data_IF_654497349465
#
_entry.id   IF_654497349465
#
_cell.length_a   1.000
_cell.length_b   1.000
_cell.length_c   1.000
_cell.angle_alpha   90.00
_cell.angle_beta   90.00
_cell.angle_gamma   90.00
#
_symmetry.space_group_name_H-M   'P 1'
#
loop_
_entity.id
_entity.type
_entity.pdbx_description
1 polymer ?
#
# COMPACT_ATOMS: atom_id res chain seq x y z
N UNK A 1 -11.74 20.96 -12.65
CA UNK A 1 -10.63 19.87 -13.50
C UNK A 1 -9.69 18.77 -12.61
N UNK A 2 -10.63 17.68 -12.60
CA UNK A 2 -10.19 16.97 -11.63
C UNK A 2 -8.47 16.26 -12.62
N UNK A 3 -7.49 16.50 -12.40
CA UNK A 3 -6.48 15.61 -12.89
C UNK A 3 -6.45 14.53 -12.40
N UNK A 4 -6.70 13.32 -12.81
CA UNK A 4 -6.40 11.74 -12.33
C UNK A 4 -5.45 11.85 -12.96
N UNK A 5 -4.23 10.75 -12.01
CA UNK A 5 -3.22 11.09 -12.62
C UNK A 5 -3.45 9.32 -12.61
N UNK A 6 -2.96 9.24 -14.46
CA UNK A 6 -3.12 8.03 -14.87
C UNK A 6 -2.75 6.80 -14.09
N UNK A 7 -1.73 6.67 -13.30
CA UNK A 7 -1.35 5.71 -12.43
C UNK A 7 -2.71 5.24 -10.84
N UNK A 8 -3.05 6.61 -10.72
CA UNK A 8 -4.43 6.27 -9.61
C UNK A 8 -5.37 5.41 -9.82
N UNK A 9 -6.25 5.73 -11.23
CA UNK A 9 -6.86 4.88 -12.01
C UNK A 9 -6.50 3.42 -11.78
N UNK A 10 -5.38 3.41 -12.53
CA UNK A 10 -4.91 1.97 -12.94
C UNK A 10 -4.51 1.16 -11.50
N UNK A 11 -3.75 1.71 -10.36
CA UNK A 11 -4.11 1.11 -9.48
C UNK A 11 -5.28 0.61 -8.59
N UNK A 12 -5.90 1.80 -8.55
CA UNK A 12 -7.59 1.47 -7.97
C UNK A 12 -7.89 0.43 -8.52
N UNK A 13 -8.44 0.17 -9.70
CA UNK A 13 -8.80 -0.38 -10.58
C UNK A 13 -8.70 -2.22 -10.77
N UNK A 14 -7.41 -2.19 -10.11
CA UNK A 14 -6.57 -2.99 -10.13
C UNK A 14 -6.63 -4.02 -8.82
N UNK A 15 -6.59 -3.02 -7.79
CA UNK A 15 -6.71 -3.16 -6.37
C UNK A 15 -8.43 -4.43 -6.04
N UNK A 16 -9.42 -3.16 -6.67
CA UNK A 16 -10.83 -3.71 -6.60
C UNK A 16 -11.17 -4.92 -7.49
N UNK A 17 -10.43 -5.04 -8.53
CA UNK A 17 -10.63 -6.35 -9.48
C UNK A 17 -9.90 -7.72 -8.79
N UNK A 18 -8.64 -7.67 -7.96
CA UNK A 18 -7.94 -8.54 -7.15
C UNK A 18 -8.44 -8.34 -5.74
N UNK A 19 -9.42 -8.19 -5.43
CA UNK A 19 -10.19 -7.92 -4.06
C UNK A 19 -9.10 -7.91 -2.92
N UNK A 20 -8.35 -7.13 -3.13
CA UNK A 20 -6.77 -7.17 -2.36
C UNK A 20 -5.87 -6.23 -2.31
N UNK A 21 -4.96 -6.01 -1.54
CA UNK A 21 -3.15 -5.51 -1.83
C UNK A 21 -2.21 -6.54 -1.79
N UNK A 22 -1.05 -6.48 -1.74
CA UNK A 22 -0.10 -7.08 -1.99
C UNK A 22 0.63 -6.26 -0.68
N UNK A 23 1.10 -6.34 0.24
CA UNK A 23 2.08 -5.35 1.85
C UNK A 23 3.53 -6.57 1.62
N UNK A 24 4.79 -5.92 2.21
CA UNK A 24 6.00 -6.04 2.07
C UNK A 24 6.00 -6.81 3.82
N UNK A 25 6.53 -7.61 4.13
CA UNK A 25 6.54 -8.34 5.61
C UNK A 25 8.13 -8.56 5.28
N UNK A 26 8.84 -8.44 7.05
CA UNK A 26 10.42 -9.00 7.67
C UNK A 26 9.31 -9.87 8.26
N UNK A 27 9.79 -11.27 7.71
CA UNK A 27 9.14 -12.25 8.70
C UNK A 27 7.82 -11.72 9.59
N UNK A 28 7.16 -11.22 10.75
CA UNK A 28 6.00 -11.38 11.47
C UNK A 28 5.79 -9.68 11.58
N UNK A 29 7.41 -8.75 11.00
CA UNK A 29 6.90 -7.92 11.06
C UNK A 29 6.47 -6.78 9.52
N UNK A 30 5.39 -5.75 9.64
CA UNK A 30 5.01 -5.14 8.40
C UNK A 30 6.19 -4.00 8.03
N UNK A 31 6.60 -4.14 6.98
CA UNK A 31 7.28 -3.18 6.12
C UNK A 31 6.66 -1.85 5.86
N UNK A 32 6.85 -0.73 6.95
CA UNK A 32 6.39 0.49 7.05
C UNK A 32 7.38 1.51 6.65
N UNK A 33 6.76 2.46 5.93
CA UNK A 33 7.96 3.92 6.24
C UNK A 33 7.67 4.75 6.86
N UNK A 34 8.73 6.12 8.00
CA UNK A 34 8.52 6.77 8.74
C UNK A 34 7.41 7.87 8.03
N UNK A 35 6.33 8.34 8.48
CA UNK A 35 5.93 9.59 8.60
C UNK A 35 5.54 10.77 9.13
N UNK A 36 4.98 11.79 8.59
CA UNK A 36 4.27 12.73 9.94
C UNK A 36 3.31 12.28 10.50
N UNK A 37 3.37 12.63 11.88
CA UNK A 37 2.62 11.69 12.46
C UNK A 37 1.75 10.04 12.58
N UNK A 38 3.10 9.45 12.27
CA UNK A 38 2.96 7.74 11.81
C UNK A 38 3.58 7.36 11.04
N UNK A 39 3.01 6.11 9.90
CA UNK A 39 3.44 5.43 9.21
C UNK A 39 2.72 5.31 8.20
N UNK A 40 3.92 5.34 7.04
CA UNK A 40 3.07 5.36 5.82
C UNK A 40 3.49 4.13 5.19
N UNK A 41 2.17 3.58 4.91
CA UNK A 41 2.26 1.57 4.50
C UNK A 41 2.42 2.05 2.50
N UNK A 42 3.34 1.20 2.22
CA UNK A 42 3.65 0.44 0.69
C UNK A 42 2.60 -0.62 0.33
N UNK A 43 2.02 -0.05 -0.62
CA UNK A 43 1.08 -1.27 -1.07
C UNK A 43 0.99 -1.91 -2.78
N UNK A 44 0.69 -2.76 -3.00
CA UNK A 44 1.00 -2.80 -4.61
C UNK A 44 -0.07 -3.73 -4.82
N UNK A 45 -0.56 -3.23 -6.23
CA UNK A 45 -1.55 -4.50 -7.26
C UNK A 45 -0.93 -5.97 -7.44
N UNK A 46 0.32 -6.06 -7.28
CA UNK A 46 0.86 -7.00 -7.79
C UNK A 46 1.61 -8.07 -6.82
N UNK A 47 2.11 -9.30 -6.69
CA UNK A 47 3.35 -9.51 -5.85
C UNK A 47 4.58 -9.04 -6.89
N UNK A 48 4.50 -9.19 -7.67
CA UNK A 48 6.08 -8.90 -8.67
C UNK A 48 5.84 -7.54 -8.47
N UNK A 49 5.28 -7.18 -8.44
CA UNK A 49 5.70 -5.44 -8.41
C UNK A 49 6.37 -5.15 -6.71
N UNK A 50 5.88 -5.85 -5.78
CA UNK A 50 6.84 -5.70 -4.66
C UNK A 50 7.87 -6.22 -4.39
N UNK A 51 8.09 -7.51 -4.87
CA UNK A 51 9.30 -8.37 -5.02
C UNK A 51 10.05 -7.46 -5.53
N UNK A 52 9.94 -6.87 -6.87
CA UNK A 52 10.95 -5.46 -7.75
C UNK A 52 11.14 -4.77 -6.54
N UNK A 53 10.45 -4.61 -5.87
CA UNK A 53 11.15 -3.10 -4.87
C UNK A 53 11.30 -3.80 -3.91
N UNK A 54 11.30 -4.91 -3.15
CA UNK A 54 12.12 -5.19 -2.27
C UNK A 54 13.44 -5.50 -3.05
N UNK A 55 14.07 -6.16 -3.83
CA UNK A 55 14.82 -6.73 -4.45
C UNK A 55 16.18 -5.65 -4.48
N UNK A 56 15.47 -4.22 -4.34
CA UNK A 56 15.94 -3.16 -4.74
C UNK A 56 16.44 -2.39 -3.47
N UNK A 57 15.61 -2.39 -2.74
CA UNK A 57 16.02 -2.52 -0.96
C UNK A 57 17.12 -2.95 -0.39
N UNK A 58 17.80 -2.59 -0.09
CA UNK A 58 19.54 -3.36 0.83
C UNK A 58 19.00 -4.22 1.68
N UNK A 59 17.83 -4.03 2.16
CA UNK A 59 17.19 -4.98 3.11
C UNK A 59 16.87 -6.42 2.54
N UNK A 60 17.37 -7.14 3.30
CA UNK A 60 17.04 -9.08 2.84
C UNK A 60 16.07 -9.33 3.89
N UNK A 61 15.08 -10.41 3.16
CA UNK A 61 14.01 -11.09 4.03
C UNK A 61 12.83 -10.29 4.21
N UNK A 62 12.37 -9.68 3.04
CA UNK A 62 11.55 -8.77 2.67
C UNK A 62 10.35 -9.97 1.64
N UNK A 63 9.05 -10.62 2.13
CA UNK A 63 8.33 -11.34 1.53
C UNK A 63 7.04 -10.55 1.16
N UNK A 64 6.66 -10.70 -0.36
CA UNK A 64 5.16 -10.01 -0.69
C UNK A 64 4.22 -10.88 0.52
N UNK A 65 3.38 -10.19 0.40
CA UNK A 65 2.01 -10.79 1.40
C UNK A 65 0.54 -10.59 1.10
N UNK A 66 -0.65 -11.23 0.24
CA UNK A 66 -1.54 -10.84 0.17
C UNK A 66 -2.28 -10.57 0.90
N UNK A 67 -3.00 -9.18 1.28
CA UNK A 67 -4.30 -8.45 2.01
C UNK A 67 -5.13 -8.72 1.37
N UNK A 68 -6.64 -9.56 1.56
CA UNK A 68 -7.78 -8.94 1.21
C UNK A 68 -8.55 -7.87 1.61
N UNK A 69 -9.18 -7.10 0.53
CA UNK A 69 -9.73 -5.62 0.66
C UNK A 69 -10.34 -5.57 1.97
N UNK A 70 -11.09 -6.77 2.78
CA UNK A 70 -11.98 -6.51 3.30
C UNK A 70 -11.05 -6.15 4.73
N UNK A 71 -9.81 -6.91 5.43
CA UNK A 71 -8.86 -7.05 5.71
C UNK A 71 -8.18 -6.01 6.00
N UNK A 72 -7.66 -5.32 4.57
CA UNK A 72 -6.93 -3.62 4.35
C UNK A 72 -7.68 -2.44 4.62
N UNK A 73 -9.13 -2.58 4.29
CA UNK A 73 -9.56 -1.47 4.63
C UNK A 73 -10.27 -1.41 5.70
N UNK A 74 -10.44 -2.61 7.11
CA UNK A 74 -11.08 -2.98 8.45
C UNK A 74 -10.10 -2.67 9.48
N UNK A 75 -10.22 -3.08 10.78
CA UNK A 75 -9.60 -3.07 11.80
C UNK A 75 -8.35 -3.56 12.10
N UNK A 76 -8.04 -4.11 10.81
CA UNK A 76 -6.90 -4.90 11.19
C UNK A 76 -5.80 -4.51 10.54
N UNK A 77 -6.20 -3.62 9.78
CA UNK A 77 -4.75 -2.50 8.61
C UNK A 77 -5.02 -1.27 8.79
N UNK A 78 -5.71 -0.25 7.80
CA UNK A 78 -5.85 1.08 7.78
C UNK A 78 -6.85 1.21 9.14
N UNK A 79 -8.02 0.72 9.56
CA UNK A 79 -8.53 1.06 10.90
C UNK A 79 -8.02 0.42 12.38
N UNK A 80 -6.53 0.32 12.11
CA UNK A 80 -6.29 -0.19 13.06
C UNK A 80 -5.16 0.99 13.88
N UNK A 81 -5.61 1.18 14.84
CA UNK A 81 -4.95 2.84 16.03
C UNK A 81 -3.27 2.08 16.13
N UNK A 82 -3.36 0.54 16.51
CA UNK A 82 -2.13 0.02 16.44
C UNK A 82 -1.27 0.30 15.91
N UNK A 83 -1.42 0.35 14.56
CA UNK A 83 -0.53 0.16 13.56
C UNK A 83 -0.12 1.70 13.23
N UNK A 84 -0.88 2.76 13.47
CA UNK A 84 -0.61 4.21 12.96
C UNK A 84 -0.45 4.68 11.83
N UNK A 85 -1.10 4.00 10.58
CA UNK A 85 -0.79 4.05 9.44
C UNK A 85 -1.74 5.43 8.60
N UNK A 86 -0.93 6.34 8.47
CA UNK A 86 -1.89 7.38 8.28
C UNK A 86 -1.80 7.85 7.09
N UNK A 87 -0.23 7.02 5.96
CA UNK A 87 -0.43 7.58 4.43
C UNK A 87 -0.69 5.95 3.98
N UNK A 88 -0.94 5.57 2.52
CA UNK A 88 -0.67 4.83 2.04
C UNK A 88 -0.09 5.25 0.67
N UNK A 89 1.17 4.58 0.37
CA UNK A 89 1.91 4.70 -0.96
C UNK A 89 1.09 3.32 -1.78
N UNK A 90 0.65 4.28 -2.93
CA UNK A 90 0.61 2.99 -3.92
C UNK A 90 1.52 2.79 -4.85
N UNK A 91 1.67 1.52 -5.10
CA UNK A 91 2.59 0.77 -6.35
C UNK A 91 3.85 1.86 -6.08
N UNK A 92 4.57 1.85 -4.83
CA UNK A 92 5.88 2.43 -4.96
C UNK A 92 6.73 1.70 -6.05
N UNK A 93 7.78 2.66 -6.46
CA UNK A 93 8.98 2.11 -7.65
C UNK A 93 10.01 2.52 -7.05
N UNK A 94 11.16 1.99 -6.42
CA UNK A 94 12.25 2.47 -6.56
C UNK A 94 12.87 3.72 -7.02
N UNK A 95 13.07 4.76 -6.35
CA UNK A 95 13.58 6.09 -6.65
C UNK A 95 12.83 6.68 -7.36
N UNK A 96 11.30 6.55 -7.46
CA UNK A 96 9.63 7.65 -8.12
C UNK A 96 9.69 8.20 -7.20
N UNK A 97 8.52 9.17 -6.96
CA UNK A 97 7.44 9.45 -6.13
C UNK A 97 6.81 8.87 -6.54
N UNK A 98 6.27 8.41 -5.27
CA UNK A 98 4.81 7.37 -5.41
C UNK A 98 3.25 8.54 -5.04
N UNK A 99 2.17 8.06 -5.66
CA UNK A 99 1.01 7.90 -5.94
C UNK A 99 1.08 8.14 -3.97
N UNK A 100 0.49 9.02 -3.06
CA UNK A 100 0.18 8.64 -1.43
C UNK A 100 -1.25 9.06 -1.43
N UNK A 101 -2.11 8.06 -0.58
CA UNK A 101 -3.58 8.66 0.27
C UNK A 101 -2.97 8.54 1.09
N UNK A 102 -3.98 9.44 1.74
CA UNK A 102 -4.17 8.96 3.08
C UNK A 102 -4.83 8.04 3.52
N UNK A 103 -4.79 7.19 4.72
CA UNK A 103 -5.97 5.88 5.05
C UNK A 103 -7.19 6.36 4.25
N UNK A 104 -8.00 7.50 4.63
CA UNK A 104 -9.51 8.46 4.82
C UNK A 104 -9.63 8.17 3.09
N UNK A 105 -8.83 8.67 2.11
CA UNK A 105 -8.80 8.95 0.87
C UNK A 105 -8.78 7.92 0.06
N UNK A 106 -7.82 6.75 0.51
CA UNK A 106 -7.74 5.68 0.16
C UNK A 106 -9.10 4.98 0.30
N UNK A 107 -9.63 4.83 1.22
CA UNK A 107 -10.95 4.02 1.99
C UNK A 107 -12.14 4.85 0.90
N UNK A 108 -12.35 6.22 0.61
CA UNK A 108 -13.35 6.53 -0.08
C UNK A 108 -13.33 6.02 -1.45
N UNK A 109 -12.12 6.17 -2.11
CA UNK A 109 -12.16 5.96 -3.34
C UNK A 109 -12.15 4.13 -3.60
N UNK A 110 -11.55 3.43 -2.69
CA UNK A 110 -12.34 1.55 -2.82
C UNK A 110 -13.57 1.55 -2.53
N UNK A 111 -14.05 2.28 -1.70
CA UNK A 111 -15.68 1.90 -1.59
C UNK A 111 -16.90 2.19 -2.33
N UNK A 112 -16.06 3.39 -3.69
CA UNK A 112 -17.04 3.50 -4.74
C UNK A 112 -16.97 2.71 -6.09
#
# INVERSE_FOLDING_TARGET
MNVEIIGDREFITSVQEQDGVWVLMAGQSLYALQAEGGRALPVWSSAEKAEVFAEKLSQKGLSPVFVPMSNFLGAAWLGSSSLQIVDVLASPRYGQESLTYTAEELRARLKT
#
